data_IF_085751615618
#
_entry.id   IF_085751615618
#
_cell.length_a   1.000
_cell.length_b   1.000
_cell.length_c   1.000
_cell.angle_alpha   90.00
_cell.angle_beta   90.00
_cell.angle_gamma   90.00
#
_symmetry.space_group_name_H-M   'P 1'
#
loop_
_entity.id
_entity.type
_entity.pdbx_description
1 polymer ?
#
# COMPACT_ATOMS: atom_id res chain seq x y z
N UNK A 1 23.53 39.70 -6.06
CA UNK A 1 23.97 39.89 -5.00
C UNK A 1 23.75 39.37 -3.90
N UNK A 2 24.10 38.62 -2.70
CA UNK A 2 23.78 37.94 -1.87
C UNK A 2 23.27 39.07 -0.51
N UNK A 3 22.20 38.68 -0.12
CA UNK A 3 21.49 39.31 0.83
C UNK A 3 22.74 40.02 2.22
N UNK A 4 23.79 39.50 2.29
CA UNK A 4 24.93 40.09 3.49
C UNK A 4 25.61 40.87 2.40
N UNK A 5 25.64 41.14 0.96
CA UNK A 5 26.43 41.76 0.29
C UNK A 5 25.38 42.82 0.51
N UNK A 6 24.60 42.75 -0.12
CA UNK A 6 23.51 44.48 -0.17
C UNK A 6 23.38 44.51 1.38
N UNK A 7 23.19 44.21 2.18
CA UNK A 7 23.03 44.44 3.46
C UNK A 7 24.01 45.77 3.93
N UNK A 8 25.58 45.42 3.68
CA UNK A 8 26.88 45.77 3.55
C UNK A 8 26.81 46.72 3.28
N UNK A 9 26.28 46.65 1.90
CA UNK A 9 26.29 48.42 1.21
C UNK A 9 25.44 49.17 1.20
N UNK A 10 24.10 48.64 1.98
CA UNK A 10 22.79 49.86 2.67
C UNK A 10 24.14 50.43 3.64
N UNK A 11 24.66 49.83 4.51
CA UNK A 11 25.16 50.08 5.36
C UNK A 11 26.17 51.26 5.18
N UNK A 12 27.71 50.72 4.47
CA UNK A 12 28.04 52.17 3.61
C UNK A 12 27.73 52.99 3.27
N UNK A 13 26.66 52.75 2.42
CA UNK A 13 26.05 54.31 1.97
C UNK A 13 25.64 54.93 2.82
N UNK A 14 24.87 54.42 3.99
CA UNK A 14 24.58 55.23 5.33
C UNK A 14 25.40 56.06 5.73
N UNK A 15 27.05 55.67 6.04
CA UNK A 15 27.39 55.93 6.93
C UNK A 15 28.22 56.70 5.81
N UNK A 16 28.57 57.25 4.64
CA UNK A 16 29.16 57.87 3.57
C UNK A 16 28.26 58.78 3.24
N UNK A 17 27.35 58.64 3.29
CA UNK A 17 25.98 60.16 3.22
C UNK A 17 26.07 61.06 4.97
N UNK A 18 25.87 60.05 5.64
CA UNK A 18 26.43 61.15 7.11
C UNK A 18 27.69 61.75 7.22
N UNK A 19 28.91 61.16 6.51
CA UNK A 19 30.11 61.69 6.42
C UNK A 19 29.90 62.83 6.00
N UNK A 20 29.21 62.50 5.27
CA UNK A 20 29.30 64.13 3.94
C UNK A 20 28.47 64.73 4.43
N UNK A 21 27.10 64.55 5.43
CA UNK A 21 26.43 65.76 5.75
C UNK A 21 27.20 66.85 6.98
N UNK A 22 27.79 65.37 7.16
CA UNK A 22 28.57 66.34 8.53
C UNK A 22 29.82 66.90 8.27
N UNK A 23 31.03 66.99 7.32
CA UNK A 23 31.57 67.71 6.31
C UNK A 23 30.64 68.91 6.03
N UNK A 24 29.57 68.93 5.23
CA UNK A 24 28.53 70.06 4.69
C UNK A 24 28.19 71.19 5.99
N UNK A 25 28.08 70.62 7.38
CA UNK A 25 27.51 71.13 8.34
C UNK A 25 28.41 71.77 8.89
N UNK A 26 29.82 71.74 8.58
CA UNK A 26 31.34 72.21 9.03
C UNK A 26 30.90 73.15 8.27
N UNK A 27 31.65 72.94 7.09
CA UNK A 27 31.53 74.36 6.04
C UNK A 27 30.64 75.54 6.12
N UNK A 28 29.38 74.88 6.59
CA UNK A 28 28.20 76.19 6.30
C UNK A 28 28.29 76.67 7.76
N UNK A 29 28.79 76.15 8.68
CA UNK A 29 28.53 76.66 10.37
C UNK A 29 30.09 77.52 9.95
N UNK A 30 31.02 77.39 9.38
CA UNK A 30 31.59 78.14 9.58
C UNK A 30 31.80 79.46 8.77
N UNK A 31 31.25 79.26 7.47
CA UNK A 31 30.85 80.15 6.66
C UNK A 31 30.19 81.30 7.26
N UNK A 32 28.60 80.93 7.74
CA UNK A 32 27.89 81.67 8.86
C UNK A 32 28.32 82.72 9.68
N UNK A 33 29.24 81.70 10.40
CA UNK A 33 29.97 82.67 11.51
C UNK A 33 30.65 83.69 11.11
N UNK A 34 31.85 83.26 9.85
CA UNK A 34 32.32 84.35 9.46
C UNK A 34 31.80 85.74 8.73
N UNK A 35 30.58 85.75 8.26
CA UNK A 35 29.98 86.67 7.41
C UNK A 35 28.76 87.12 8.36
N UNK A 36 28.08 86.88 9.28
CA UNK A 36 27.07 87.27 10.21
C UNK A 36 27.79 88.44 11.39
N UNK A 37 27.37 88.78 12.00
CA UNK A 37 27.75 90.12 13.57
C UNK A 37 27.65 88.73 14.45
N UNK A 38 28.33 89.03 15.40
CA UNK A 38 28.51 88.27 16.89
C UNK A 38 27.24 87.89 17.38
N UNK A 39 26.46 89.17 17.70
CA UNK A 39 25.29 88.83 17.83
C UNK A 39 24.33 88.05 17.80
N UNK A 40 24.25 87.80 16.34
CA UNK A 40 23.82 86.73 15.62
C UNK A 40 24.10 84.93 15.98
N UNK A 41 25.31 85.12 16.53
CA UNK A 41 26.11 83.91 16.09
C UNK A 41 25.19 82.57 17.09
N UNK A 42 24.79 82.86 18.11
CA UNK A 42 24.08 82.31 19.14
C UNK A 42 22.57 81.75 18.58
N UNK A 43 21.85 82.37 17.93
CA UNK A 43 20.76 82.39 16.89
C UNK A 43 20.94 81.03 15.65
N UNK A 44 22.19 81.04 15.60
CA UNK A 44 22.91 80.80 14.08
C UNK A 44 22.69 79.49 14.48
N UNK A 45 23.83 79.23 15.39
CA UNK A 45 24.30 78.01 15.89
C UNK A 45 23.13 77.09 16.42
N UNK A 46 22.37 77.68 16.91
CA UNK A 46 21.19 76.79 17.34
C UNK A 46 20.28 76.18 16.08
N UNK A 47 20.23 77.07 15.23
CA UNK A 47 19.57 76.81 14.35
C UNK A 47 19.89 75.55 13.19
N UNK A 48 21.67 75.61 12.60
CA UNK A 48 22.25 74.97 12.30
C UNK A 48 22.26 73.42 12.98
N UNK A 49 22.56 73.58 14.55
CA UNK A 49 22.10 72.45 15.48
C UNK A 49 21.29 71.76 15.07
N UNK A 50 19.91 72.25 15.36
CA UNK A 50 18.53 71.73 15.38
C UNK A 50 18.59 71.21 13.72
N UNK A 51 19.20 71.81 12.64
CA UNK A 51 18.99 71.46 10.74
C UNK A 51 19.85 69.79 11.07
N UNK A 52 21.00 70.43 11.38
CA UNK A 52 22.28 68.84 11.46
C UNK A 52 21.42 67.55 12.24
N UNK A 53 20.77 68.05 12.98
CA UNK A 53 19.92 66.91 14.07
C UNK A 53 18.74 66.30 13.14
N UNK A 54 17.64 66.99 12.95
CA UNK A 54 17.02 66.71 11.73
C UNK A 54 17.59 65.94 10.69
N UNK A 55 18.44 66.16 9.78
CA UNK A 55 19.03 65.76 8.78
C UNK A 55 19.56 63.96 8.94
N UNK A 56 20.53 64.56 10.01
CA UNK A 56 20.80 62.76 10.91
C UNK A 56 19.52 61.68 11.14
N UNK A 57 18.51 62.19 11.89
CA UNK A 57 17.52 61.79 11.89
C UNK A 57 16.95 61.11 10.59
N UNK A 58 16.65 62.11 9.60
CA UNK A 58 15.99 61.35 8.69
C UNK A 58 16.69 60.56 7.97
N UNK A 59 18.24 60.29 7.51
CA UNK A 59 19.35 59.58 7.07
C UNK A 59 19.05 57.91 7.98
N UNK A 60 18.93 58.12 9.31
CA UNK A 60 18.88 57.06 10.40
C UNK A 60 17.37 56.29 9.61
N UNK A 61 16.39 57.35 9.65
CA UNK A 61 14.92 56.40 9.37
C UNK A 61 15.09 55.91 7.84
N UNK A 62 15.51 56.55 6.99
CA UNK A 62 15.71 55.89 5.53
C UNK A 62 16.59 54.59 5.68
N UNK A 63 18.01 54.74 6.41
CA UNK A 63 18.45 53.29 6.60
C UNK A 63 17.19 52.40 6.96
N UNK A 64 16.86 52.45 8.40
CA UNK A 64 15.80 51.80 8.84
C UNK A 64 14.75 51.17 7.77
N UNK A 65 14.64 51.88 7.23
CA UNK A 65 13.24 51.23 6.23
C UNK A 65 14.12 50.69 5.22
N UNK A 66 14.98 50.74 4.54
CA UNK A 66 15.72 50.24 3.61
C UNK A 66 16.49 48.59 4.18
N UNK A 67 16.65 48.80 5.27
CA UNK A 67 17.20 47.47 5.68
C UNK A 67 15.90 46.95 6.37
N UNK A 68 14.88 47.32 6.87
CA UNK A 68 13.53 46.41 6.75
C UNK A 68 13.15 45.82 5.62
N UNK A 69 13.03 46.97 4.30
CA UNK A 69 12.46 46.00 3.20
C UNK A 69 13.40 45.24 2.65
N UNK A 70 14.99 45.24 2.64
CA UNK A 70 15.57 44.11 2.42
C UNK A 70 14.94 42.94 3.07
N UNK A 71 15.29 43.09 4.44
CA UNK A 71 14.48 41.74 5.14
C UNK A 71 13.89 41.22 4.96
N UNK A 72 12.41 41.72 4.61
CA UNK A 72 10.83 41.31 4.62
C UNK A 72 10.66 40.87 3.26
N UNK A 73 11.88 41.93 2.10
CA UNK A 73 12.03 41.00 0.83
C UNK A 73 12.56 39.27 0.85
N UNK A 74 13.67 39.19 1.56
CA UNK A 74 14.49 37.73 1.80
C UNK A 74 13.83 36.86 2.30
N UNK A 75 12.77 37.45 3.86
CA UNK A 75 12.00 36.29 4.57
C UNK A 75 10.35 36.01 3.24
N UNK A 76 10.17 36.66 2.59
CA UNK A 76 9.09 36.25 1.74
C UNK A 76 9.77 35.24 0.82
N UNK A 77 11.02 35.48 -0.33
CA UNK A 77 11.57 34.81 -0.87
C UNK A 77 11.78 33.36 0.05
N UNK A 78 12.58 33.14 0.98
CA UNK A 78 12.68 32.43 1.64
C UNK A 78 11.37 31.58 1.66
N UNK A 79 10.56 31.92 2.58
CA UNK A 79 9.37 31.30 2.88
C UNK A 79 8.74 30.50 1.48
N UNK A 80 8.48 31.27 0.35
CA UNK A 80 8.27 31.49 -1.02
C UNK A 80 8.84 29.84 -1.63
N UNK A 81 10.26 29.63 -1.37
CA UNK A 81 11.03 28.66 -1.97
C UNK A 81 10.68 27.50 -0.86
N UNK A 82 10.88 27.38 0.53
CA UNK A 82 10.28 26.46 1.53
C UNK A 82 9.32 25.99 1.10
N UNK A 83 8.09 26.64 0.74
CA UNK A 83 6.60 26.50 0.13
C UNK A 83 6.95 25.08 -1.02
N UNK A 84 7.68 25.98 -1.92
CA UNK A 84 7.50 24.91 -3.33
C UNK A 84 8.51 23.86 -2.82
N UNK A 85 9.32 23.86 -1.89
CA UNK A 85 10.61 22.77 -1.88
C UNK A 85 9.00 21.16 -0.93
N UNK A 86 8.85 22.10 -0.01
CA UNK A 86 7.59 20.84 1.04
C UNK A 86 6.71 20.28 0.32
N UNK A 87 6.23 21.47 -1.24
CA UNK A 87 4.97 21.49 -1.86
C UNK A 87 5.34 19.76 -3.04
N UNK A 88 6.66 20.27 -3.35
CA UNK A 88 6.93 19.15 -4.25
C UNK A 88 7.53 17.94 -3.46
N UNK A 89 8.29 18.06 -1.92
CA UNK A 89 8.82 16.70 -1.59
C UNK A 89 7.11 15.88 -1.23
N UNK A 90 5.65 16.78 -0.81
CA UNK A 90 4.83 15.93 -0.88
C UNK A 90 3.93 15.35 -1.89
N UNK A 91 4.21 15.67 -2.89
CA UNK A 91 3.66 15.48 -4.61
C UNK A 91 4.81 14.19 -4.62
N UNK A 92 6.49 13.95 -4.37
CA UNK A 92 6.76 13.02 -4.71
C UNK A 92 6.55 11.97 -3.70
N UNK A 93 6.11 12.24 -2.48
CA UNK A 93 5.58 11.15 -1.59
C UNK A 93 5.08 10.63 -1.71
N UNK A 94 3.64 11.25 -2.46
CA UNK A 94 2.31 10.77 -2.67
C UNK A 94 2.50 10.02 -3.93
N UNK A 95 3.25 10.57 -5.01
CA UNK A 95 4.00 9.34 -6.62
C UNK A 95 4.48 8.03 -5.37
N UNK A 96 5.56 8.10 -4.80
CA UNK A 96 5.50 7.23 -4.43
C UNK A 96 5.13 6.05 -3.49
N UNK A 97 3.86 6.25 -2.93
CA UNK A 97 2.69 5.59 -2.31
C UNK A 97 2.15 4.68 -3.16
N UNK A 98 1.74 5.76 -4.01
CA UNK A 98 0.98 5.44 -5.10
C UNK A 98 1.85 4.13 -5.93
N UNK A 99 2.79 4.21 -6.93
CA UNK A 99 3.63 3.41 -7.23
C UNK A 99 3.92 2.12 -6.03
N UNK A 100 3.64 2.30 -4.99
CA UNK A 100 4.30 1.05 -4.06
C UNK A 100 2.59 -0.32 -3.88
N UNK A 101 1.62 0.92 -3.70
CA UNK A 101 -0.01 0.26 -3.78
C UNK A 101 0.05 -0.42 -4.56
N UNK A 102 0.22 0.49 -6.55
CA UNK A 102 0.37 -0.69 -7.31
C UNK A 102 1.10 -1.85 -7.41
N UNK A 103 2.28 -1.84 -7.13
CA UNK A 103 3.11 -3.01 -7.34
C UNK A 103 2.61 -3.97 -6.29
N UNK A 104 2.55 -3.79 -4.53
CA UNK A 104 1.86 -4.83 -4.00
C UNK A 104 0.40 -5.42 -3.93
N UNK A 105 -0.28 -4.44 -5.06
CA UNK A 105 -1.56 -5.09 -5.59
C UNK A 105 -1.59 -5.82 -6.54
N UNK A 106 -0.44 -5.68 -7.64
CA UNK A 106 -0.09 -6.59 -8.82
C UNK A 106 0.67 -7.88 -8.30
N UNK A 107 1.03 -7.96 -7.16
CA UNK A 107 2.17 -9.13 -6.57
C UNK A 107 0.88 -9.90 -5.87
N UNK A 108 -0.05 -9.33 -4.93
CA UNK A 108 -1.28 -9.87 -4.67
C UNK A 108 -1.70 -10.67 -5.76
N UNK A 109 -2.63 -10.04 -6.33
CA UNK A 109 -3.60 -10.29 -7.80
C UNK A 109 -2.86 -11.48 -8.35
N UNK A 110 -1.43 -11.65 -8.94
CA UNK A 110 -0.51 -12.58 -8.92
C UNK A 110 -0.66 -13.88 -8.38
N UNK A 111 -0.10 -13.67 -7.12
CA UNK A 111 -0.22 -14.59 -6.15
C UNK A 111 -1.39 -15.44 -5.99
N UNK A 112 -2.67 -14.42 -6.03
CA UNK A 112 -3.83 -15.50 -5.84
C UNK A 112 -4.11 -16.08 -6.98
N UNK A 113 -3.79 -15.45 -8.20
CA UNK A 113 -3.80 -16.40 -9.41
C UNK A 113 -3.23 -17.74 -9.65
N UNK A 114 -2.30 -17.81 -9.04
CA UNK A 114 -1.37 -18.75 -8.87
C UNK A 114 -1.91 -19.58 -8.55
N UNK A 115 -2.11 -19.42 -6.84
CA UNK A 115 -2.48 -20.18 -5.97
C UNK A 115 -4.04 -20.61 -6.48
N UNK A 116 -5.00 -20.29 -7.00
CA UNK A 116 -5.97 -20.96 -7.53
C UNK A 116 -5.93 -22.21 -8.60
N UNK A 117 -4.87 -21.57 -9.60
CA UNK A 117 -4.41 -22.11 -11.03
C UNK A 117 -3.71 -23.71 -10.38
N UNK A 118 -2.82 -23.51 -9.01
CA UNK A 118 -2.57 -24.73 -8.42
C UNK A 118 -3.35 -25.19 -7.42
N UNK A 119 -4.44 -25.30 -6.66
CA UNK A 119 -5.61 -25.23 -6.12
C UNK A 119 -6.69 -26.14 -7.70
N UNK A 120 -7.06 -25.63 -8.47
CA UNK A 120 -7.99 -26.03 -9.05
C UNK A 120 -7.09 -27.65 -10.29
N UNK A 121 -5.70 -27.68 -10.36
CA UNK A 121 -4.85 -28.05 -10.49
C UNK A 121 -4.81 -29.69 -9.47
N UNK A 122 -4.84 -29.54 -8.30
CA UNK A 122 -4.78 -30.42 -7.46
C UNK A 122 -6.18 -31.22 -7.11
N UNK A 123 -7.59 -29.98 -7.23
CA UNK A 123 -8.95 -30.45 -7.32
C UNK A 123 -9.23 -32.06 -8.07
N UNK A 124 -8.56 -31.07 -9.31
CA UNK A 124 -8.98 -32.27 -11.19
C UNK A 124 -8.39 -33.08 -10.62
N UNK A 125 -6.66 -33.48 -10.05
CA UNK A 125 -6.06 -34.72 -9.54
C UNK A 125 -6.83 -35.53 -8.66
N UNK A 126 -7.19 -35.16 -7.62
CA UNK A 126 -8.22 -35.87 -6.70
C UNK A 126 -9.03 -36.97 -7.36
N UNK A 127 -9.80 -35.66 -7.76
CA UNK A 127 -11.20 -36.33 -8.36
C UNK A 127 -11.36 -37.14 -9.30
N UNK A 128 -10.16 -36.66 -10.67
CA UNK A 128 -10.15 -38.07 -11.42
C UNK A 128 -9.90 -39.46 -10.54
N UNK A 129 -8.30 -39.25 -9.34
CA UNK A 129 -8.20 -40.41 -8.73
C UNK A 129 -9.48 -40.95 -8.13
N UNK A 130 -10.06 -40.04 -7.44
CA UNK A 130 -10.86 -40.76 -6.54
C UNK A 130 -12.20 -41.41 -7.49
N UNK A 131 -12.43 -40.99 -8.89
CA UNK A 131 -13.50 -41.75 -9.73
C UNK A 131 -12.57 -43.19 -10.48
N UNK A 132 -11.56 -43.15 -10.44
CA UNK A 132 -10.96 -44.10 -10.87
C UNK A 132 -11.26 -45.36 -9.37
N UNK A 133 -10.90 -44.69 -8.30
CA UNK A 133 -10.64 -45.45 -6.99
C UNK A 133 -12.14 -46.11 -6.77
N UNK A 134 -13.24 -45.50 -6.92
CA UNK A 134 -14.92 -45.65 -6.93
C UNK A 134 -14.96 -46.65 -8.24
N UNK A 135 -14.56 -46.53 -9.36
CA UNK A 135 -14.60 -47.68 -10.14
C UNK A 135 -14.30 -48.91 -9.91
N UNK A 136 -12.95 -49.00 -9.60
CA UNK A 136 -11.97 -50.28 -9.22
C UNK A 136 -12.75 -50.85 -8.09
N UNK A 137 -13.23 -49.92 -7.34
CA UNK A 137 -14.12 -51.01 -5.93
C UNK A 137 -15.43 -51.39 -6.88
N UNK A 138 -16.36 -51.03 -7.09
CA UNK A 138 -17.43 -51.21 -8.02
C UNK A 138 -17.05 -52.50 -9.04
N UNK A 139 -15.76 -52.49 -9.45
CA UNK A 139 -15.51 -54.00 -10.45
C UNK A 139 -15.34 -54.72 -9.73
N UNK A 140 -14.39 -54.97 -8.42
CA UNK A 140 -14.41 -56.12 -7.88
C UNK A 140 -15.67 -56.12 -7.15
N UNK A 141 -16.24 -55.48 -6.34
CA UNK A 141 -17.38 -55.95 -5.84
C UNK A 141 -18.52 -56.81 -6.68
N UNK A 142 -18.40 -56.35 -8.17
CA UNK A 142 -19.42 -57.25 -8.98
C UNK A 142 -18.99 -58.29 -9.38
N UNK A 143 -17.56 -59.00 -10.15
CA UNK A 143 -16.51 -59.60 -9.55
C UNK A 143 -17.08 -60.79 -7.98
N UNK A 144 -16.65 -60.23 -7.03
CA UNK A 144 -16.81 -61.20 -6.27
C UNK A 144 -18.41 -61.70 -6.24
N UNK A 145 -19.36 -60.82 -6.40
CA UNK A 145 -20.36 -60.97 -6.30
C UNK A 145 -21.07 -62.24 -7.62
N UNK A 146 -20.56 -62.26 -8.64
CA UNK A 146 -20.17 -62.98 -9.67
C UNK A 146 -20.02 -64.27 -9.49
N UNK A 147 -18.29 -64.58 -8.54
CA UNK A 147 -17.78 -65.80 -7.93
C UNK A 147 -18.64 -66.32 -7.21
N UNK A 148 -19.39 -65.61 -6.36
CA UNK A 148 -19.93 -65.91 -4.96
C UNK A 148 -21.66 -66.48 -5.78
N UNK A 149 -22.15 -66.04 -7.31
CA UNK A 149 -23.24 -66.61 -7.42
C UNK A 149 -22.83 -68.23 -8.89
N UNK A 150 -21.39 -67.94 -8.97
CA UNK A 150 -21.18 -68.79 -9.65
C UNK A 150 -21.05 -70.35 -8.90
N UNK A 151 -20.77 -70.21 -7.98
CA UNK A 151 -20.40 -71.03 -6.59
C UNK A 151 -21.20 -71.45 -6.28
N UNK A 152 -22.66 -70.88 -6.04
CA UNK A 152 -23.82 -71.46 -5.43
C UNK A 152 -24.66 -72.25 -6.39
N UNK A 153 -24.48 -71.35 -7.77
CA UNK A 153 -25.15 -72.55 -8.90
C UNK A 153 -24.36 -73.95 -8.89
N UNK A 154 -22.74 -74.06 -9.15
CA UNK A 154 -22.42 -75.25 -9.18
C UNK A 154 -22.74 -76.23 -7.74
N UNK A 155 -22.86 -75.34 -6.57
CA UNK A 155 -23.53 -76.46 -5.39
C UNK A 155 -24.66 -76.82 -5.92
N UNK A 156 -25.64 -76.41 -6.58
CA UNK A 156 -27.14 -76.43 -6.74
C UNK A 156 -27.00 -77.27 -7.21
N UNK A 157 -26.21 -77.67 -8.69
CA UNK A 157 -26.04 -78.53 -9.71
C UNK A 157 -25.67 -79.60 -9.61
N UNK A 158 -24.79 -79.65 -7.91
CA UNK A 158 -24.40 -80.84 -7.68
C UNK A 158 -25.30 -81.57 -6.52
N UNK A 159 -26.07 -80.66 -5.91
CA UNK A 159 -27.03 -81.43 -5.29
C UNK A 159 -28.08 -82.14 -5.94
N UNK A 160 -28.76 -81.51 -7.10
CA UNK A 160 -29.66 -82.05 -8.13
C UNK A 160 -29.08 -83.05 -8.72
N UNK A 161 -27.82 -83.39 -9.06
CA UNK A 161 -27.04 -84.87 -9.34
C UNK A 161 -26.79 -85.32 -8.03
N UNK A 162 -26.73 -85.40 -7.27
CA UNK A 162 -26.54 -86.52 -6.09
C UNK A 162 -27.90 -86.47 -5.60
N UNK A 163 -29.37 -85.59 -5.96
CA UNK A 163 -30.33 -86.23 -5.92
C UNK A 163 -31.09 -87.47 -6.76
N UNK A 164 -31.09 -86.54 -7.55
CA UNK A 164 -31.07 -88.10 -9.35
C UNK A 164 -30.41 -89.20 -9.38
N UNK A 165 -28.98 -89.01 -8.50
CA UNK A 165 -28.14 -90.47 -8.43
C UNK A 165 -28.92 -91.21 -7.36
N UNK A 166 -29.08 -91.03 -6.26
CA UNK A 166 -30.20 -90.77 -5.21
C UNK A 166 -31.34 -91.83 -5.55
N UNK A 167 -32.03 -90.72 -6.19
CA UNK A 167 -33.43 -91.56 -6.64
C UNK A 167 -33.71 -92.43 -7.79
N UNK A 168 -32.30 -92.84 -8.73
CA UNK A 168 -32.05 -93.55 -9.67
C UNK A 168 -31.70 -94.89 -8.83
N UNK A 169 -31.14 -95.46 -7.77
CA UNK A 169 -30.28 -96.22 -6.90
C UNK A 169 -31.37 -96.80 -6.24
N UNK A 170 -32.53 -95.72 -5.66
CA UNK A 170 -33.38 -95.99 -5.11
C UNK A 170 -34.82 -96.88 -5.38
N UNK A 171 -34.66 -96.33 -7.21
CA UNK A 171 -35.17 -97.04 -7.72
C UNK A 171 -35.15 -98.61 -8.15
N UNK A 172 -33.42 -98.48 -8.70
CA UNK A 172 -33.11 -99.72 -9.13
C UNK A 172 -33.26 -100.62 -7.35
N UNK A 173 -33.14 -100.12 -6.59
CA UNK A 173 -33.33 -101.34 -5.20
C UNK A 173 -34.45 -101.63 -5.19
N UNK A 174 -35.64 -101.15 -5.75
CA UNK A 174 -36.55 -101.37 -5.69
C UNK A 174 -37.55 -100.39 -4.59
N UNK A 175 -37.52 -99.85 -4.21
CA UNK A 175 -38.18 -98.48 -3.86
C UNK A 175 -38.80 -97.48 -4.51
N UNK A 176 -39.04 -97.81 -5.78
CA UNK A 176 -39.21 -97.18 -6.81
C UNK A 176 -40.55 -96.95 -6.52
N UNK A 177 -41.57 -98.21 -5.63
CA UNK A 177 -42.49 -98.66 -5.74
C UNK A 177 -43.13 -98.21 -4.01
N UNK A 178 -42.00 -97.47 -2.94
CA UNK A 178 -43.21 -97.48 -1.61
C UNK A 178 -43.30 -95.49 -1.65
N UNK A 179 -43.69 -95.10 -2.74
CA UNK A 179 -44.18 -93.64 -2.80
C UNK A 179 -45.64 -93.63 -3.76
N UNK A 180 -46.56 -94.77 -3.80
CA UNK A 180 -47.36 -95.62 -3.90
C UNK A 180 -48.44 -95.82 -2.81
N UNK A 181 -47.87 -95.60 -1.37
CA UNK A 181 -48.73 -95.97 -0.09
C UNK A 181 -49.32 -95.02 -0.06
N UNK A 182 -50.40 -94.20 -0.31
CA UNK A 182 -51.50 -93.44 0.18
C UNK A 182 -51.74 -93.21 1.00
N UNK A 183 -50.67 -92.47 2.17
CA UNK A 183 -50.85 -92.20 3.51
C UNK A 183 -52.79 -91.48 3.93
N UNK A 184 -53.34 -92.22 4.25
CA UNK A 184 -54.42 -91.73 4.83
C UNK A 184 -54.49 -90.24 5.22
N UNK A 185 -55.39 -89.47 4.42
CA UNK A 185 -55.38 -87.47 4.88
C UNK A 185 -55.84 -87.88 6.06
N UNK A 186 -55.65 -87.64 7.59
CA UNK A 186 -56.26 -87.22 8.81
C UNK A 186 -56.65 -85.96 8.49
N UNK A 187 -58.07 -85.70 8.26
CA UNK A 187 -58.43 -84.86 8.52
C UNK A 187 -58.85 -84.30 9.98
N UNK A 188 -58.09 -83.52 10.63
CA UNK A 188 -58.38 -82.66 12.06
C UNK A 188 -58.02 -81.42 12.42
N UNK A 189 -59.13 -80.23 11.90
CA UNK A 189 -59.29 -79.32 12.66
C UNK A 189 -58.16 -78.53 13.22
#
# INVERSE_FOLDING_TARGET
MSPQALEMQIKKQFQDTCKVQNKQYKALRNHQLEVSPRGDHKTILKGLKEEQTRKLAFLAEQYEQSINEMMASQAMRLEAEQESECQALNLQLKQEMELLDAYQTKTKSQMETQHEREQQKLEQKVSIRRAHLEQKIEEELAALQKERTEKIKHLLERQDREISAFDSESRSLGFGSLGSLDFPKEDNR
#
